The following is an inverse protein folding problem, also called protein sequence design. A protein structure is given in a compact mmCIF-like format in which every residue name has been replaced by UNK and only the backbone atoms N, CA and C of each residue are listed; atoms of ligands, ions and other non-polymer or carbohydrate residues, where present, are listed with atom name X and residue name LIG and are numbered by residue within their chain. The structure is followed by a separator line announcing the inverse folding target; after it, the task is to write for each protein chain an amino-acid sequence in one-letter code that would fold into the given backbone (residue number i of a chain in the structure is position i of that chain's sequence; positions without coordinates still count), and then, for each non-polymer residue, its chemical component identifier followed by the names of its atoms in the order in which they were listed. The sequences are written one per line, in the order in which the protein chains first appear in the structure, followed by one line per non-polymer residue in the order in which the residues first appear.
data_IF_326997167124
#
_entry.id   IF_326997167124
#
_cell.length_a   1.000
_cell.length_b   1.000
_cell.length_c   1.000
_cell.angle_alpha   90.00
_cell.angle_beta   90.00
_cell.angle_gamma   90.00
#
_symmetry.space_group_name_H-M   'P 1'
#
loop_
_entity.id
_entity.type
_entity.pdbx_description
1 polymer ?
#
# COMPACT_ATOMS: atom_id res chain seq x y z
N UNK A 1 -16.34 -4.92 -44.08
CA UNK A 1 -15.35 -5.09 -42.77
C UNK A 1 -15.94 -6.57 -42.47
N UNK A 2 -15.54 -7.77 -42.65
CA UNK A 2 -16.30 -8.52 -42.39
C UNK A 2 -15.66 -9.14 -40.88
N UNK A 3 -16.97 -8.98 -39.94
CA UNK A 3 -16.88 -9.18 -38.46
C UNK A 3 -16.04 -10.41 -38.68
N UNK A 4 -15.07 -10.83 -37.75
CA UNK A 4 -14.65 -11.81 -37.27
C UNK A 4 -14.77 -12.73 -36.55
N UNK A 5 -15.94 -13.24 -36.55
CA UNK A 5 -17.00 -13.65 -35.03
C UNK A 5 -15.82 -14.87 -34.68
N UNK A 6 -15.51 -14.87 -32.88
CA UNK A 6 -14.56 -15.44 -32.50
C UNK A 6 -14.91 -17.15 -32.21
N UNK A 7 -13.07 -17.50 -32.51
CA UNK A 7 -13.07 -19.11 -32.98
C UNK A 7 -14.25 -19.27 -31.87
N UNK A 8 -15.47 -20.12 -31.93
CA UNK A 8 -16.04 -20.80 -30.92
C UNK A 8 -15.29 -22.35 -29.79
N UNK A 9 -14.04 -22.53 -30.35
CA UNK A 9 -12.96 -23.24 -29.59
C UNK A 9 -12.34 -22.41 -28.27
N UNK A 10 -11.91 -20.88 -28.93
CA UNK A 10 -11.20 -20.31 -27.71
C UNK A 10 -12.31 -19.81 -26.77
N UNK A 11 -13.98 -19.60 -27.03
CA UNK A 11 -14.65 -19.38 -25.99
C UNK A 11 -15.04 -20.23 -25.22
N UNK A 12 -14.82 -21.56 -26.07
CA UNK A 12 -14.56 -23.05 -24.74
C UNK A 12 -14.03 -22.79 -24.36
N UNK A 13 -12.69 -22.71 -24.34
CA UNK A 13 -11.07 -22.98 -23.77
C UNK A 13 -11.34 -21.97 -22.63
N UNK A 14 -11.80 -20.56 -23.06
CA UNK A 14 -11.58 -19.19 -21.69
C UNK A 14 -12.99 -19.95 -20.78
N UNK A 15 -13.88 -20.29 -21.22
CA UNK A 15 -14.91 -21.09 -20.51
C UNK A 15 -14.34 -22.26 -18.99
N UNK A 16 -13.42 -22.99 -20.00
CA UNK A 16 -12.61 -24.12 -19.36
C UNK A 16 -11.89 -23.38 -18.21
N UNK A 17 -11.04 -21.80 -18.70
CA UNK A 17 -10.01 -21.51 -18.07
C UNK A 17 -11.00 -20.64 -16.56
N UNK A 18 -11.85 -20.61 -16.94
CA UNK A 18 -12.79 -19.36 -15.95
C UNK A 18 -13.43 -20.38 -15.05
N UNK A 19 -13.93 -21.84 -15.40
CA UNK A 19 -14.49 -22.91 -14.36
C UNK A 19 -13.51 -23.40 -13.20
N UNK A 20 -14.23 -23.97 -12.40
CA UNK A 20 -13.32 -24.31 -10.85
C UNK A 20 -12.20 -25.62 -11.23
N UNK A 21 -12.33 -26.00 -12.10
CA UNK A 21 -11.16 -27.11 -12.99
C UNK A 21 -10.14 -26.39 -13.64
N UNK A 22 -10.62 -25.44 -14.45
CA UNK A 22 -9.16 -24.36 -15.30
C UNK A 22 -8.47 -23.91 -13.79
N UNK A 23 -9.38 -23.18 -12.61
CA UNK A 23 -8.45 -22.52 -11.62
C UNK A 23 -7.81 -22.83 -10.93
N UNK A 24 -8.34 -24.35 -10.21
CA UNK A 24 -8.03 -25.37 -9.42
C UNK A 24 -7.26 -26.30 -9.68
N UNK A 25 -7.30 -26.63 -10.77
CA UNK A 25 -6.86 -28.39 -11.38
C UNK A 25 -7.34 -29.12 -10.62
N UNK A 26 -8.51 -29.34 -10.06
CA UNK A 26 -9.30 -30.64 -9.36
C UNK A 26 -10.23 -30.67 -10.14
N UNK A 27 -10.38 -31.83 -10.61
CA UNK A 27 -11.81 -32.38 -11.24
C UNK A 27 -12.03 -33.45 -10.61
N UNK A 28 -13.39 -33.18 -10.81
CA UNK A 28 -14.14 -35.07 -10.17
C UNK A 28 -14.84 -35.56 -11.31
N UNK A 29 -14.35 -34.81 -12.89
CA UNK A 29 -15.42 -35.35 -14.21
C UNK A 29 -15.17 -34.38 -15.09
N UNK A 30 -15.58 -34.89 -16.33
CA UNK A 30 -15.22 -34.32 -17.37
C UNK A 30 -15.90 -32.83 -17.52
N UNK A 31 -15.11 -32.05 -17.98
CA UNK A 31 -16.16 -30.78 -18.09
C UNK A 31 -16.69 -30.56 -19.39
N UNK A 32 -18.15 -30.21 -18.95
CA UNK A 32 -18.99 -29.75 -19.90
C UNK A 32 -19.73 -28.42 -20.18
N UNK A 33 -20.05 -28.83 -21.09
CA UNK A 33 -20.83 -26.62 -21.48
C UNK A 33 -21.80 -26.80 -22.57
N UNK A 34 -23.38 -26.63 -22.32
CA UNK A 34 -24.45 -26.34 -22.91
C UNK A 34 -23.85 -25.34 -24.26
N UNK A 35 -24.60 -26.47 -25.97
CA UNK A 35 -23.84 -25.60 -26.94
C UNK A 35 -24.59 -24.33 -27.24
N UNK A 36 -25.52 -24.30 -26.85
CA UNK A 36 -26.16 -23.36 -26.94
C UNK A 36 -26.12 -22.05 -26.72
N UNK A 37 -25.49 -22.03 -25.25
CA UNK A 37 -24.81 -21.26 -24.05
C UNK A 37 -23.37 -20.69 -24.97
N UNK A 38 -22.92 -22.01 -25.39
CA UNK A 38 -21.84 -21.86 -26.31
C UNK A 38 -21.56 -20.61 -27.32
N UNK A 39 -22.47 -21.26 -28.46
CA UNK A 39 -22.85 -20.58 -29.64
C UNK A 39 -23.56 -18.85 -29.33
N UNK A 40 -23.99 -18.51 -28.36
CA UNK A 40 -24.47 -17.30 -27.89
C UNK A 40 -22.90 -16.31 -27.68
N UNK A 41 -22.53 -17.11 -26.39
CA UNK A 41 -20.97 -16.51 -26.31
C UNK A 41 -20.21 -16.14 -27.14
N UNK A 42 -19.82 -16.91 -28.12
CA UNK A 42 -19.30 -16.69 -29.08
C UNK A 42 -20.18 -15.96 -30.80
N UNK A 43 -21.06 -15.02 -29.97
CA UNK A 43 -22.26 -14.43 -30.63
C UNK A 43 -22.20 -14.75 -32.09
N UNK A 44 -22.29 -16.15 -32.36
CA UNK A 44 -22.84 -17.18 -33.31
C UNK A 44 -24.69 -17.16 -33.79
N UNK A 45 -24.29 -15.54 -33.47
CA UNK A 45 -26.30 -15.78 -34.35
C UNK A 45 -26.90 -15.71 -35.64
N UNK A 46 -26.04 -15.97 -36.19
CA UNK A 46 -26.61 -15.88 -38.01
C UNK A 46 -26.84 -17.52 -37.88
N UNK A 47 -27.21 -17.83 -39.00
CA UNK A 47 -27.76 -19.27 -40.17
C UNK A 47 -25.63 -19.70 -39.71
N UNK A 48 -25.41 -19.02 -40.72
CA UNK A 48 -24.02 -19.02 -41.21
C UNK A 48 -22.98 -19.46 -40.21
N UNK A 49 -22.39 -18.17 -39.52
CA UNK A 49 -21.99 -18.46 -38.27
C UNK A 49 -22.25 -19.65 -37.28
N UNK A 50 -23.11 -19.96 -36.85
CA UNK A 50 -23.32 -21.54 -36.40
C UNK A 50 -23.22 -22.36 -36.93
N UNK A 51 -23.61 -22.41 -38.38
CA UNK A 51 -22.94 -23.79 -39.46
C UNK A 51 -21.16 -23.73 -39.26
N UNK A 52 -20.55 -22.61 -39.17
CA UNK A 52 -19.15 -22.24 -38.86
C UNK A 52 -18.40 -23.04 -37.76
N UNK A 53 -19.52 -22.28 -36.58
CA UNK A 53 -19.04 -22.97 -34.96
C UNK A 53 -19.16 -24.72 -35.05
N UNK A 54 -19.99 -25.34 -35.52
CA UNK A 54 -20.26 -26.50 -35.60
C UNK A 54 -19.27 -27.33 -36.46
N UNK A 55 -19.16 -26.87 -37.72
CA UNK A 55 -18.30 -27.32 -38.46
C UNK A 55 -16.57 -27.04 -37.70
N UNK A 56 -16.12 -26.11 -37.26
CA UNK A 56 -15.28 -25.82 -36.44
C UNK A 56 -15.15 -26.76 -35.00
N UNK A 57 -16.15 -27.41 -34.35
CA UNK A 57 -16.34 -28.44 -33.11
C UNK A 57 -16.03 -29.95 -33.83
N UNK A 58 -16.93 -30.08 -34.64
CA UNK A 58 -16.95 -31.36 -35.43
C UNK A 58 -15.54 -31.92 -35.88
N UNK A 59 -14.64 -31.05 -36.28
CA UNK A 59 -13.64 -30.78 -37.52
C UNK A 59 -12.54 -31.17 -35.64
N UNK A 60 -12.79 -30.04 -34.71
CA UNK A 60 -12.02 -30.51 -33.87
C UNK A 60 -11.77 -32.14 -32.82
N UNK A 61 -13.29 -32.02 -32.53
CA UNK A 61 -13.84 -33.35 -31.79
C UNK A 61 -13.17 -34.65 -32.81
N UNK A 62 -13.14 -34.32 -34.25
CA UNK A 62 -12.48 -35.72 -35.13
C UNK A 62 -11.06 -35.64 -34.69
N UNK A 63 -10.48 -34.93 -34.45
CA UNK A 63 -8.86 -34.71 -34.53
C UNK A 63 -8.55 -35.22 -32.67
N UNK A 64 -9.63 -34.95 -32.04
CA UNK A 64 -9.24 -35.45 -30.61
C UNK A 64 -9.02 -36.54 -29.87
N UNK A 65 -9.30 -37.42 -30.92
CA UNK A 65 -8.90 -38.87 -30.37
C UNK A 65 -9.75 -39.32 -28.97
N UNK A 66 -10.91 -38.75 -28.98
CA UNK A 66 -11.98 -38.52 -28.35
C UNK A 66 -11.75 -37.83 -26.72
N UNK A 67 -11.06 -36.98 -26.97
CA UNK A 67 -10.81 -35.93 -25.83
C UNK A 67 -11.40 -34.91 -25.69
N UNK A 68 -12.25 -34.06 -27.15
CA UNK A 68 -13.45 -33.72 -26.96
C UNK A 68 -14.88 -34.22 -27.46
N UNK A 69 -15.91 -34.30 -26.93
CA UNK A 69 -16.85 -35.41 -27.41
C UNK A 69 -18.12 -34.19 -27.41
N UNK A 70 -18.73 -34.72 -28.87
CA UNK A 70 -19.70 -33.72 -28.79
C UNK A 70 -21.25 -34.36 -28.73
N UNK A 71 -21.87 -34.43 -27.41
CA UNK A 71 -23.18 -34.85 -27.12
C UNK A 71 -24.21 -34.76 -27.96
N UNK A 72 -25.00 -35.10 -28.89
CA UNK A 72 -26.55 -35.13 -29.31
C UNK A 72 -27.70 -35.32 -28.46
N UNK A 73 -28.79 -34.14 -28.81
CA UNK A 73 -29.66 -34.20 -27.75
C UNK A 73 -30.68 -35.59 -27.62
N UNK A 74 -31.24 -36.08 -26.71
CA UNK A 74 -31.48 -37.21 -27.09
C UNK A 74 -32.88 -37.40 -27.46
N UNK A 75 -33.49 -36.79 -28.38
CA UNK A 75 -34.77 -36.60 -29.30
C UNK A 75 -34.24 -36.33 -30.79
N UNK A 76 -33.08 -35.77 -30.58
CA UNK A 76 -32.63 -35.55 -32.18
C UNK A 76 -31.68 -35.66 -32.37
N UNK A 77 -30.76 -36.97 -32.67
CA UNK A 77 -29.37 -36.92 -32.98
C UNK A 77 -28.76 -36.31 -33.87
N UNK A 78 -29.08 -35.24 -34.79
CA UNK A 78 -28.45 -34.25 -35.79
C UNK A 78 -28.07 -33.24 -34.85
N UNK A 79 -28.64 -32.94 -33.39
CA UNK A 79 -28.36 -31.51 -32.95
C UNK A 79 -27.87 -31.73 -31.75
N UNK A 80 -26.63 -31.15 -31.67
CA UNK A 80 -25.52 -30.71 -30.30
C UNK A 80 -26.05 -30.72 -29.59
N UNK A 81 -25.78 -31.25 -28.37
CA UNK A 81 -26.76 -30.48 -26.91
C UNK A 81 -25.26 -29.84 -25.90
N UNK A 82 -24.49 -31.15 -25.71
CA UNK A 82 -23.13 -30.56 -24.95
C UNK A 82 -22.28 -30.84 -25.80
N UNK A 83 -21.03 -29.87 -25.75
CA UNK A 83 -19.95 -30.15 -25.95
C UNK A 83 -19.12 -30.44 -24.29
N UNK A 84 -18.24 -31.69 -24.66
CA UNK A 84 -17.31 -32.19 -23.48
C UNK A 84 -15.98 -32.26 -24.03
N UNK A 85 -15.51 -32.12 -22.66
CA UNK A 85 -13.83 -32.10 -22.70
C UNK A 85 -13.41 -33.11 -21.36
N UNK A 86 -12.39 -34.14 -21.98
CA UNK A 86 -12.83 -35.32 -20.96
C UNK A 86 -11.50 -35.20 -20.36
N UNK A 87 -11.99 -35.48 -18.75
CA UNK A 87 -10.67 -35.13 -17.76
C UNK A 87 -9.23 -35.28 -18.31
N UNK A 88 -9.15 -37.02 -18.88
CA UNK A 88 -7.75 -37.25 -19.05
C UNK A 88 -7.82 -36.97 -20.18
N UNK A 89 -6.42 -35.78 -20.50
CA UNK A 89 -5.92 -35.01 -21.49
C UNK A 89 -6.80 -34.53 -22.44
N UNK A 90 -7.75 -34.15 -22.05
CA UNK A 90 -8.59 -33.02 -23.15
C UNK A 90 -8.04 -31.77 -22.63
N UNK A 91 -7.85 -31.37 -21.67
CA UNK A 91 -7.35 -29.55 -21.69
C UNK A 91 -5.83 -29.66 -21.85
N UNK A 92 -4.96 -30.51 -21.97
CA UNK A 92 -3.36 -30.48 -22.93
C UNK A 92 -3.75 -30.73 -24.44
N UNK A 93 -4.61 -31.44 -24.95
CA UNK A 93 -4.65 -31.75 -25.87
C UNK A 93 -5.27 -30.10 -26.36
N UNK A 94 -6.87 -29.56 -25.87
CA UNK A 94 -7.34 -28.56 -26.12
C UNK A 94 -6.13 -26.99 -26.44
N UNK A 95 -5.34 -26.87 -25.29
CA UNK A 95 -4.77 -25.93 -25.55
C UNK A 95 -3.60 -25.76 -26.25
N UNK A 96 -2.96 -27.17 -26.26
CA UNK A 96 -2.04 -27.62 -27.82
C UNK A 96 -2.69 -27.60 -28.78
N UNK A 97 -3.97 -27.83 -29.33
CA UNK A 97 -4.62 -27.46 -30.44
C UNK A 97 -4.90 -26.18 -30.97
N UNK A 98 -4.73 -25.12 -29.97
CA UNK A 98 -5.29 -23.54 -29.87
C UNK A 98 -4.14 -22.95 -29.90
N UNK A 99 -2.42 -24.17 -29.66
CA UNK A 99 -1.38 -23.13 -29.70
C UNK A 99 -1.48 -22.51 -28.38
N UNK A 100 -1.99 -21.90 -27.38
CA UNK A 100 -2.26 -21.96 -26.20
C UNK A 100 -1.53 -22.40 -24.62
N UNK A 101 -1.24 -21.54 -23.88
CA UNK A 101 -0.68 -22.00 -22.58
C UNK A 101 -1.97 -22.95 -21.92
N UNK A 102 -1.72 -23.63 -21.50
CA UNK A 102 -3.01 -24.68 -20.78
C UNK A 102 -2.72 -23.84 -19.27
N UNK A 103 -4.02 -24.03 -18.54
CA UNK A 103 -4.10 -23.69 -16.65
C UNK A 103 -2.85 -24.28 -16.16
N UNK A 104 -3.19 -25.37 -16.48
CA UNK A 104 -2.44 -26.63 -15.85
C UNK A 104 -0.73 -26.00 -15.98
N UNK A 105 -0.37 -25.84 -17.48
CA UNK A 105 0.88 -25.54 -17.81
C UNK A 105 1.24 -24.26 -17.23
N UNK A 106 0.23 -23.19 -16.85
CA UNK A 106 0.78 -22.34 -16.40
C UNK A 106 1.13 -22.11 -14.98
N UNK A 107 0.19 -22.72 -14.00
CA UNK A 107 0.30 -23.22 -12.60
C UNK A 107 1.44 -24.33 -12.50
N UNK A 108 2.30 -24.56 -13.72
CA UNK A 108 3.20 -25.62 -13.44
C UNK A 108 4.56 -24.59 -13.56
N UNK A 109 4.81 -23.42 -14.67
CA UNK A 109 5.51 -22.50 -14.36
C UNK A 109 5.88 -21.50 -13.61
N UNK A 110 4.39 -21.02 -12.81
CA UNK A 110 4.80 -20.24 -11.86
C UNK A 110 5.42 -21.11 -10.56
N UNK A 111 5.20 -22.45 -10.15
CA UNK A 111 5.39 -23.16 -9.02
C UNK A 111 6.88 -23.48 -9.52
N UNK A 112 7.36 -23.27 -10.98
CA UNK A 112 8.73 -23.86 -11.16
C UNK A 112 9.52 -22.83 -11.28
N UNK A 113 8.73 -21.48 -10.78
CA UNK A 113 9.52 -20.22 -10.61
C UNK A 113 9.89 -20.10 -9.67
N UNK A 114 9.09 -20.42 -8.71
CA UNK A 114 9.17 -20.21 -7.11
C UNK A 114 10.36 -21.32 -6.78
N UNK A 115 10.28 -22.51 -6.97
CA UNK A 115 11.15 -23.61 -6.95
C UNK A 115 12.63 -23.04 -6.99
N UNK A 116 12.61 -22.51 -8.48
CA UNK A 116 13.85 -22.29 -9.02
C UNK A 116 14.58 -20.66 -8.19
N UNK A 117 13.67 -19.85 -7.28
CA UNK A 117 14.72 -19.08 -6.61
C UNK A 117 14.39 -19.68 -4.79
N UNK A 118 14.11 -21.15 -4.31
CA UNK A 118 14.24 -21.52 -3.26
C UNK A 118 15.95 -21.30 -2.70
N UNK A 119 16.43 -21.51 -3.47
CA UNK A 119 18.37 -21.40 -2.97
C UNK A 119 18.54 -20.25 -3.44
N UNK A 120 18.30 -19.53 -3.69
CA UNK A 120 18.58 -18.01 -3.59
C UNK A 120 19.23 -17.37 -2.63
N UNK A 121 20.58 -16.93 -2.41
CA UNK A 121 21.24 -16.24 -1.27
C UNK A 121 20.17 -15.40 -1.04
N UNK A 122 20.02 -15.26 0.53
CA UNK A 122 19.91 -14.62 1.46
C UNK A 122 20.47 -14.61 2.65
N UNK A 123 19.93 -13.31 3.62
CA UNK A 123 20.85 -13.38 4.95
C UNK A 123 20.55 -14.32 6.06
N UNK A 124 21.43 -15.27 6.66
CA UNK A 124 21.26 -16.36 7.23
C UNK A 124 20.43 -16.50 8.75
N UNK A 125 20.05 -15.42 8.73
CA UNK A 125 18.52 -15.52 9.47
C UNK A 125 17.43 -15.76 9.01
N UNK A 126 17.05 -15.15 7.55
CA UNK A 126 15.84 -15.56 6.89
C UNK A 126 16.06 -16.44 6.03
N UNK A 127 17.14 -17.54 5.88
CA UNK A 127 17.21 -18.52 4.85
C UNK A 127 16.49 -19.19 4.59
N UNK A 128 15.75 -20.17 5.85
CA UNK A 128 14.92 -21.37 6.08
C UNK A 128 13.40 -20.53 5.92
N UNK A 129 13.14 -19.51 6.30
CA UNK A 129 11.50 -18.79 5.92
C UNK A 129 11.76 -18.75 4.47
N UNK A 130 12.89 -17.45 4.01
CA UNK A 130 12.60 -17.64 2.57
C UNK A 130 12.46 -19.05 1.39
N UNK A 131 13.48 -20.22 1.84
CA UNK A 131 12.96 -20.92 1.02
C UNK A 131 11.75 -22.07 1.32
N UNK A 132 11.13 -21.61 2.72
CA UNK A 132 9.71 -22.30 2.84
C UNK A 132 8.82 -21.74 2.15
N UNK A 133 9.03 -20.21 2.41
CA UNK A 133 7.94 -19.11 1.91
C UNK A 133 7.94 -19.58 -0.04
N UNK A 134 8.87 -19.70 -0.55
CA UNK A 134 9.09 -20.13 -2.10
C UNK A 134 8.49 -21.59 -2.16
N UNK A 135 8.56 -22.53 -1.14
CA UNK A 135 7.88 -23.95 -1.66
C UNK A 135 6.57 -23.92 -1.27
N UNK A 136 6.05 -22.99 -0.28
CA UNK A 136 4.82 -22.77 0.10
C UNK A 136 3.97 -21.66 -1.54
N UNK A 137 4.16 -21.14 -1.90
CA UNK A 137 4.30 -19.76 -3.15
C UNK A 137 3.86 -21.11 -4.53
N UNK A 138 4.87 -21.93 -4.69
CA UNK A 138 4.80 -23.05 -5.47
C UNK A 138 3.95 -24.40 -5.31
N UNK A 139 3.78 -24.70 -4.28
CA UNK A 139 2.44 -25.69 -3.76
C UNK A 139 0.93 -24.80 -3.92
N UNK A 140 0.79 -23.38 -3.69
CA UNK A 140 -0.04 -22.48 -3.67
C UNK A 140 -0.47 -22.45 -5.38
N UNK A 141 0.52 -22.20 -6.08
CA UNK A 141 0.48 -21.87 -7.48
C UNK A 141 -0.16 -23.37 -8.20
N UNK A 142 0.21 -24.57 -7.83
CA UNK A 142 -0.14 -25.81 -8.48
C UNK A 142 -1.83 -25.69 -7.61
N UNK A 143 -2.04 -25.87 -6.65
CA UNK A 143 -3.43 -25.81 -5.90
C UNK A 143 -4.54 -24.57 -6.18
N UNK A 144 -4.14 -24.04 -7.58
CA UNK A 144 -4.54 -22.63 -7.88
C UNK A 144 -5.17 -21.70 -6.72
N UNK A 145 -4.48 -21.57 -5.38
CA UNK A 145 -3.96 -21.08 -3.84
C UNK A 145 -3.44 -18.98 -4.44
N UNK A 146 -4.28 -18.37 -4.03
CA UNK A 146 -3.52 -16.97 -3.98
C UNK A 146 -2.41 -17.15 -4.03
N UNK A 147 -1.50 -16.21 -4.85
CA UNK A 147 0.03 -16.37 -4.71
C UNK A 147 0.80 -14.90 -4.21
N UNK A 148 -0.24 -14.07 -3.22
CA UNK A 148 0.29 -12.59 -3.23
C UNK A 148 1.35 -12.66 -2.61
N UNK A 149 2.24 -11.71 -2.91
CA UNK A 149 2.26 -10.63 -3.97
C UNK A 149 2.52 -10.73 -5.39
N UNK A 150 2.38 -12.02 -5.42
CA UNK A 150 2.67 -12.43 -7.12
C UNK A 150 1.13 -12.05 -7.79
N UNK A 151 1.69 -12.41 -9.47
CA UNK A 151 0.13 -12.46 -10.14
C UNK A 151 0.58 -13.46 -10.59
N UNK A 152 -0.93 -14.08 -11.35
CA UNK A 152 -0.82 -15.23 -12.41
C UNK A 152 -0.22 -14.88 -13.73
N UNK A 153 -0.55 -13.51 -14.68
CA UNK A 153 -0.53 -13.34 -15.61
C UNK A 153 0.68 -12.43 -15.89
N UNK A 154 1.62 -12.38 -15.08
CA UNK A 154 2.90 -11.59 -15.16
C UNK A 154 4.06 -12.31 -14.96
N UNK A 155 4.36 -13.70 -15.31
CA UNK A 155 5.27 -14.34 -15.20
C UNK A 155 6.80 -13.22 -14.74
N UNK A 156 7.56 -12.33 -16.00
CA UNK A 156 8.28 -11.65 -16.29
C UNK A 156 8.31 -10.92 -14.76
N UNK A 157 7.54 -9.58 -14.46
CA UNK A 157 7.36 -9.08 -13.35
C UNK A 157 7.76 -10.04 -11.70
N UNK A 158 7.06 -11.03 -11.71
CA UNK A 158 7.24 -11.92 -10.73
C UNK A 158 8.69 -12.29 -10.12
N UNK A 159 9.04 -12.88 -11.64
CA UNK A 159 10.95 -13.05 -11.67
C UNK A 159 11.43 -11.86 -11.35
N UNK A 160 11.19 -10.48 -11.84
CA UNK A 160 11.94 -9.68 -11.31
C UNK A 160 12.19 -9.44 -10.06
N UNK A 161 10.57 -9.66 -9.45
CA UNK A 161 9.86 -9.41 -7.95
C UNK A 161 11.37 -10.13 -6.96
N UNK A 162 11.00 -11.39 -7.15
CA UNK A 162 11.78 -12.65 -6.94
C UNK A 162 13.50 -12.62 -6.78
N UNK A 163 13.90 -11.39 -7.62
CA UNK A 163 15.43 -11.17 -7.90
C UNK A 163 15.76 -10.10 -6.82
N UNK A 164 14.57 -9.30 -6.49
CA UNK A 164 14.51 -8.00 -6.43
C UNK A 164 14.62 -8.16 -4.29
N UNK A 165 13.61 -8.86 -3.73
CA UNK A 165 13.11 -8.87 -2.60
C UNK A 165 14.76 -10.03 -1.97
N UNK A 166 15.63 -10.83 -2.01
CA UNK A 166 17.07 -10.99 -1.67
C UNK A 166 17.82 -10.29 -1.76
N UNK A 167 18.09 -9.31 -2.40
CA UNK A 167 18.99 -8.14 -2.05
C UNK A 167 18.42 -6.86 -1.32
N UNK A 168 16.78 -6.53 -1.25
CA UNK A 168 16.47 -6.15 -0.04
C UNK A 168 16.47 -5.97 0.86
N UNK A 169 16.56 -7.86 1.38
CA UNK A 169 16.23 -8.54 2.93
C UNK A 169 17.87 -7.95 3.12
N UNK A 170 19.45 -8.05 2.14
CA UNK A 170 20.53 -8.25 2.46
C UNK A 170 20.81 -6.49 2.94
N UNK A 171 20.18 -5.63 2.25
CA UNK A 171 20.61 -4.36 2.57
C UNK A 171 20.83 -4.12 3.74
N UNK A 172 22.34 -3.18 3.73
CA UNK A 172 22.80 -2.72 5.00
C UNK A 172 23.03 -1.46 4.82
N UNK A 173 22.54 -0.23 6.27
CA UNK A 173 22.84 0.92 6.35
C UNK A 173 21.20 1.94 5.90
N UNK A 174 21.55 3.25 5.69
CA UNK A 174 20.19 4.12 5.18
C UNK A 174 21.02 4.52 4.46
N UNK A 175 19.85 4.40 3.69
CA UNK A 175 20.00 5.35 1.87
C UNK A 175 18.61 6.01 1.55
N UNK A 176 18.67 6.53 0.95
CA UNK A 176 17.53 7.00 0.02
C UNK A 176 16.62 5.89 -0.86
N UNK A 177 16.02 5.66 -0.79
CA UNK A 177 14.96 4.44 -1.72
C UNK A 177 15.29 4.49 -3.14
N UNK A 178 15.03 5.56 -3.72
CA UNK A 178 15.40 6.25 -5.01
C UNK A 178 17.16 6.12 -5.56
N UNK A 179 18.32 6.42 -4.62
CA UNK A 179 19.52 5.61 -4.62
C UNK A 179 19.73 4.43 -4.35
N UNK A 180 19.09 3.74 -3.72
CA UNK A 180 19.14 2.40 -3.06
C UNK A 180 18.16 1.51 -4.42
N UNK A 181 17.70 2.28 -5.55
CA UNK A 181 16.84 1.60 -6.36
C UNK A 181 17.65 1.35 -7.22
N UNK A 182 18.66 2.30 -7.58
CA UNK A 182 19.41 2.35 -8.68
C UNK A 182 20.74 1.12 -8.83
N UNK A 183 21.08 1.06 -7.44
CA UNK A 183 22.22 -0.46 -6.76
C UNK A 183 21.43 -1.11 -7.23
N UNK A 184 20.14 -2.00 -6.49
CA UNK A 184 19.38 -2.73 -6.53
C UNK A 184 18.62 -3.17 -8.13
N UNK A 185 18.29 -1.96 -8.85
CA UNK A 185 17.70 -2.34 -9.83
C UNK A 185 17.95 -1.68 -11.59
N UNK A 186 18.93 -0.79 -10.95
CA UNK A 186 19.78 0.32 -11.98
C UNK A 186 18.49 0.73 -12.36
N UNK A 187 16.97 1.00 -11.87
CA UNK A 187 16.06 1.95 -12.29
C UNK A 187 15.98 2.79 -10.62
N UNK A 188 15.81 4.10 -10.73
CA UNK A 188 15.45 4.97 -9.96
C UNK A 188 14.30 4.83 -8.95
N UNK A 189 13.51 4.87 -9.97
CA UNK A 189 11.60 4.37 -9.45
C UNK A 189 11.07 2.98 -9.71
N UNK A 190 12.26 2.07 -9.51
CA UNK A 190 11.59 0.62 -9.67
C UNK A 190 11.02 -0.04 -7.80
N UNK A 191 12.25 0.51 -6.74
CA UNK A 191 11.40 -0.13 -5.72
C UNK A 191 10.15 0.79 -4.95
N UNK A 192 10.40 2.16 -5.54
CA UNK A 192 8.99 3.00 -5.32
C UNK A 192 7.82 2.22 -5.80
N UNK A 193 8.10 1.40 -7.04
CA UNK A 193 6.77 1.09 -7.78
C UNK A 193 6.59 0.15 -7.06
N UNK A 194 7.39 -1.05 -6.86
CA UNK A 194 6.93 -1.96 -6.18
C UNK A 194 6.79 -2.41 -4.85
N UNK A 195 6.79 -1.40 -3.76
CA UNK A 195 7.11 -0.76 -2.59
C UNK A 195 5.82 -1.74 -2.09
N UNK A 196 4.59 -1.57 -2.54
CA UNK A 196 3.63 -2.54 -1.57
C UNK A 196 3.64 -3.98 -1.85
N UNK A 197 4.10 -4.74 -2.96
CA UNK A 197 4.22 -5.98 -3.50
C UNK A 197 5.42 -6.42 -2.49
N UNK A 198 6.61 -5.72 -2.56
CA UNK A 198 7.81 -5.96 -1.54
C UNK A 198 7.25 -5.70 -0.10
N UNK A 199 6.89 -5.02 0.57
CA UNK A 199 6.52 -5.00 1.93
C UNK A 199 5.24 -6.00 2.69
N UNK A 200 4.80 -6.44 1.13
CA UNK A 200 3.97 -7.81 1.78
C UNK A 200 5.07 -9.06 1.64
N UNK A 201 5.43 -9.05 0.85
CA UNK A 201 6.70 -10.10 0.85
C UNK A 201 7.60 -10.06 1.88
N UNK A 202 8.02 -9.30 2.67
CA UNK A 202 8.79 -9.19 3.43
C UNK A 202 7.81 -9.39 5.06
N UNK A 203 6.63 -9.06 5.26
CA UNK A 203 5.85 -9.19 6.10
C UNK A 203 5.74 -10.77 6.09
N UNK A 204 5.43 -11.97 5.05
CA UNK A 204 5.09 -13.01 4.95
C UNK A 204 6.62 -13.60 5.30
N UNK A 205 7.27 -13.16 4.78
CA UNK A 205 8.86 -14.05 5.06
C UNK A 205 9.25 -13.69 6.29
N UNK A 206 8.98 -12.73 6.92
CA UNK A 206 10.12 -12.29 8.19
C UNK A 206 8.67 -12.37 9.53
N UNK A 207 7.22 -13.47 8.89
CA UNK A 207 6.79 -13.28 10.26
C UNK A 207 5.83 -12.04 10.84
N UNK A 208 5.85 -11.24 10.13
CA UNK A 208 5.81 -9.46 10.35
C UNK A 208 6.66 -9.08 11.43
N UNK A 209 7.80 -9.66 11.09
CA UNK A 209 9.07 -8.87 12.17
C UNK A 209 9.84 -7.38 10.96
N UNK A 210 9.59 -7.47 9.60
CA UNK A 210 9.53 -6.05 8.84
C UNK A 210 8.44 -6.10 8.81
N UNK A 211 7.98 -4.77 8.63
CA UNK A 211 6.37 -4.13 8.10
C UNK A 211 6.31 -3.47 6.57
N UNK A 212 7.86 -2.53 7.04
CA UNK A 212 8.35 -1.81 5.77
C UNK A 212 9.45 -1.89 5.62
N UNK A 213 9.65 -0.87 4.12
CA UNK A 213 11.63 -0.92 3.88
C UNK A 213 11.76 0.11 4.49
N UNK A 214 11.46 0.96 4.87
CA UNK A 214 11.86 2.38 6.54
C UNK A 214 12.66 1.15 7.25
N UNK A 215 12.08 0.31 7.77
CA UNK A 215 12.84 -0.74 9.20
C UNK A 215 14.23 -1.22 8.58
N UNK A 216 14.51 -0.98 7.31
CA UNK A 216 15.48 -1.75 6.42
C UNK A 216 16.51 -1.22 6.23
N UNK A 217 15.94 0.82 6.79
CA UNK A 217 16.96 1.76 6.16
C UNK A 217 16.99 2.40 4.83
N UNK A 218 15.69 1.69 3.85
CA UNK A 218 15.34 2.41 2.55
C UNK A 218 14.04 3.27 3.10
N UNK A 219 14.99 4.55 3.04
CA UNK A 219 14.25 6.01 3.11
C UNK A 219 13.25 6.64 2.39
N UNK A 220 12.15 6.58 2.39
CA UNK A 220 11.76 7.88 1.02
C UNK A 220 12.53 9.13 1.39
N UNK A 221 12.43 9.75 2.23
CA UNK A 221 13.01 10.85 2.44
C UNK A 221 13.71 10.51 3.74
N UNK A 222 14.72 11.88 3.55
CA UNK A 222 15.93 11.68 4.69
C UNK A 222 15.58 11.82 6.08
N UNK A 223 15.37 11.41 7.24
CA UNK A 223 15.55 11.88 8.60
C UNK A 223 15.60 12.77 8.99
N UNK A 224 14.65 14.14 9.33
CA UNK A 224 15.11 14.99 9.18
C UNK A 224 13.75 15.62 10.28
N UNK A 225 14.62 17.00 10.89
CA UNK A 225 13.27 17.71 11.52
C UNK A 225 13.97 18.98 10.95
N UNK A 226 13.02 20.23 10.82
CA UNK A 226 12.87 21.50 10.63
C UNK A 226 12.19 22.10 11.65
N UNK A 227 13.26 23.14 12.11
CA UNK A 227 13.00 23.75 13.58
C UNK A 227 13.49 25.13 13.50
N UNK A 228 12.93 26.25 14.24
CA UNK A 228 13.17 27.25 14.41
C UNK A 228 12.81 28.40 15.96
N UNK A 229 13.86 28.58 16.18
CA UNK A 229 13.83 29.18 17.72
C UNK A 229 15.20 28.53 18.60
N UNK A 230 14.98 28.82 19.81
CA UNK A 230 16.32 28.76 20.70
C UNK A 230 16.54 27.55 21.35
N UNK A 231 17.19 26.72 20.40
CA UNK A 231 17.66 25.30 20.62
C UNK A 231 19.09 25.37 20.21
N UNK A 232 20.14 24.86 21.46
CA UNK A 232 21.89 24.37 21.25
C UNK A 232 21.99 23.10 21.54
N UNK A 233 22.79 22.60 20.40
CA UNK A 233 23.08 21.26 20.46
C UNK A 233 24.56 21.80 20.87
N UNK A 234 25.51 20.68 21.95
CA UNK A 234 26.42 20.38 22.02
C UNK A 234 27.02 19.20 21.40
N UNK A 235 28.04 19.14 20.88
CA UNK A 235 28.33 18.35 19.87
C UNK A 235 30.34 18.06 20.38
N UNK A 236 30.85 16.71 20.10
CA UNK A 236 32.04 16.37 20.07
C UNK A 236 33.03 17.82 19.63
N UNK A 237 32.50 18.27 18.62
CA UNK A 237 33.44 19.15 18.07
C UNK A 237 32.81 20.91 18.59
N UNK A 238 31.82 20.90 19.60
CA UNK A 238 31.83 22.54 19.63
C UNK A 238 30.04 22.52 20.02
N UNK A 239 29.55 23.77 20.11
CA UNK A 239 28.33 23.87 20.58
C UNK A 239 27.50 24.85 19.13
N UNK A 240 26.90 23.73 18.44
CA UNK A 240 25.83 24.84 17.78
C UNK A 240 24.71 25.34 18.05
N UNK A 241 24.63 26.93 18.11
CA UNK A 241 23.32 27.66 18.58
C UNK A 241 22.49 28.36 17.75
N UNK A 242 21.27 27.20 17.19
CA UNK A 242 20.08 28.11 16.67
C UNK A 242 19.37 29.14 16.72
N UNK A 243 19.41 29.03 17.85
CA UNK A 243 18.45 30.60 18.34
C UNK A 243 19.09 32.15 17.77
N UNK A 244 20.60 31.85 17.16
CA UNK A 244 20.88 32.82 16.47
C UNK A 244 21.00 33.18 15.00
N UNK A 245 20.76 31.73 14.62
CA UNK A 245 19.58 31.70 13.13
C UNK A 245 18.11 32.21 12.94
N UNK A 246 18.34 33.20 11.58
CA UNK A 246 17.17 34.00 11.59
C UNK A 246 16.07 33.20 10.57
N UNK A 247 16.70 32.34 9.95
CA UNK A 247 15.60 31.24 9.28
C UNK A 247 15.54 29.66 9.83
N UNK A 248 14.85 28.95 9.38
CA UNK A 248 14.25 27.54 9.52
C UNK A 248 15.47 26.70 9.72
N UNK A 249 16.14 25.54 10.43
CA UNK A 249 17.13 25.17 9.78
C UNK A 249 16.35 23.33 10.03
N UNK A 250 17.34 22.98 9.40
CA UNK A 250 16.81 21.26 9.31
C UNK A 250 17.74 20.16 9.60
N UNK A 251 17.59 19.60 10.70
CA UNK A 251 18.21 18.99 11.68
C UNK A 251 18.46 17.61 11.23
N UNK A 252 19.05 16.49 10.86
CA UNK A 252 19.43 15.02 10.93
C UNK A 252 19.01 14.37 12.53
N UNK A 253 18.45 13.20 12.08
CA UNK A 253 18.31 12.23 13.33
C UNK A 253 19.65 11.64 13.76
N UNK A 254 20.82 11.96 13.30
CA UNK A 254 22.24 11.12 13.71
C UNK A 254 22.82 12.59 14.24
N UNK A 255 22.71 13.40 13.78
CA UNK A 255 22.99 14.72 14.48
C UNK A 255 22.24 14.67 16.04
N UNK A 256 20.96 14.67 15.97
CA UNK A 256 20.22 14.79 17.08
C UNK A 256 21.00 13.88 18.33
N UNK A 257 21.25 12.74 17.68
CA UNK A 257 21.31 11.49 18.48
C UNK A 257 22.59 11.35 18.92
N UNK A 258 23.63 12.17 17.42
CA UNK A 258 24.99 12.41 17.98
C UNK A 258 25.19 13.54 19.34
N UNK A 259 24.22 14.90 19.56
CA UNK A 259 24.22 15.30 20.56
C UNK A 259 24.86 15.60 21.51
N UNK A 260 25.81 15.35 22.00
CA UNK A 260 25.98 15.59 24.05
C UNK A 260 25.06 15.67 24.64
N UNK A 261 24.44 17.10 24.71
CA UNK A 261 23.38 17.71 25.26
C UNK A 261 22.64 18.03 24.18
N UNK A 262 21.28 18.46 24.43
CA UNK A 262 20.24 19.50 24.28
C UNK A 262 19.73 20.62 24.49
N UNK A 263 19.89 21.83 24.56
CA UNK A 263 19.14 22.78 25.58
C UNK A 263 18.39 23.51 24.58
N UNK A 264 17.62 23.76 25.39
CA UNK A 264 16.21 24.72 24.76
C UNK A 264 15.96 25.63 25.79
N UNK A 265 15.93 27.03 25.64
CA UNK A 265 15.79 28.14 26.37
C UNK A 265 14.45 28.63 25.78
N UNK A 266 13.76 27.91 24.85
CA UNK A 266 12.28 29.01 24.57
C UNK A 266 11.15 28.56 25.49
N UNK A 267 10.74 29.13 26.02
CA UNK A 267 9.07 29.16 26.89
C UNK A 267 8.37 28.01 26.93
N UNK A 268 8.22 27.64 25.75
CA UNK A 268 7.27 27.20 25.10
C UNK A 268 7.85 26.10 23.98
N UNK A 269 7.26 25.02 23.21
CA UNK A 269 7.20 24.36 22.34
C UNK A 269 6.01 24.28 21.23
N UNK A 270 6.11 24.62 19.78
CA UNK A 270 4.68 25.05 19.12
C UNK A 270 4.98 23.65 18.35
N UNK A 271 4.60 22.34 18.04
CA UNK A 271 4.69 21.78 16.39
C UNK A 271 3.69 22.31 15.47
N UNK A 272 3.71 22.22 14.41
CA UNK A 272 3.09 23.05 12.94
C UNK A 272 3.24 22.09 12.53
N UNK A 273 2.07 21.22 11.67
CA UNK A 273 1.40 20.50 10.43
C UNK A 273 1.91 20.95 9.64
N UNK A 274 1.39 21.99 8.92
CA UNK A 274 1.47 22.77 7.50
C UNK A 274 2.73 23.12 7.18
N UNK A 275 3.70 23.27 6.64
CA UNK A 275 4.88 23.57 6.07
C UNK A 275 5.02 25.16 5.68
N UNK A 276 3.76 25.67 5.10
CA UNK A 276 3.62 27.06 4.57
C UNK A 276 3.36 27.79 6.15
N UNK A 277 2.65 27.19 6.96
CA UNK A 277 2.28 28.12 8.22
C UNK A 277 3.63 27.65 9.18
N UNK A 278 4.51 26.70 9.13
CA UNK A 278 5.58 26.61 9.76
C UNK A 278 6.03 27.59 9.30
N UNK A 279 6.34 27.85 7.91
CA UNK A 279 7.78 29.02 7.25
C UNK A 279 6.95 30.39 7.59
N UNK A 280 6.05 30.74 7.81
CA UNK A 280 5.27 32.30 7.87
C UNK A 280 5.75 32.46 9.19
N UNK A 281 5.14 31.57 10.45
CA UNK A 281 5.45 31.93 12.09
C UNK A 281 6.79 31.67 12.28
N UNK A 282 8.34 30.95 11.18
CA UNK A 282 9.19 31.32 11.70
C UNK A 282 9.79 32.51 11.31
N UNK A 283 8.95 33.95 10.56
CA UNK A 283 9.38 34.71 10.11
C UNK A 283 9.16 35.55 11.32
N UNK A 284 8.52 35.39 12.17
CA UNK A 284 7.90 36.10 13.52
C UNK A 284 9.21 35.88 14.70
N UNK A 285 9.94 36.90 15.07
CA UNK A 285 10.59 36.80 16.45
C UNK A 285 9.82 36.15 17.38
N UNK A 286 10.21 35.15 17.77
CA UNK A 286 9.73 34.89 18.86
C UNK A 286 10.72 33.72 20.08
N UNK A 287 10.30 33.72 21.28
CA UNK A 287 11.12 32.59 22.57
C UNK A 287 10.46 31.15 21.94
N UNK A 288 9.67 30.67 21.40
CA UNK A 288 9.14 29.44 21.32
C UNK A 288 9.76 28.86 20.18
N UNK A 289 9.89 27.83 20.43
CA UNK A 289 10.62 26.68 19.53
C UNK A 289 9.51 25.90 18.46
N UNK A 290 9.75 26.60 17.43
CA UNK A 290 8.76 25.79 16.37
C UNK A 290 8.93 24.47 16.11
N UNK A 291 8.84 23.61 15.38
CA UNK A 291 9.24 22.56 15.33
C UNK A 291 7.73 21.76 14.07
N UNK A 292 8.24 21.65 12.75
CA UNK A 292 7.61 21.77 11.56
C UNK A 292 7.37 19.82 11.53
N UNK A 293 6.03 19.75 11.56
CA UNK A 293 5.55 17.97 11.43
C UNK A 293 4.31 17.72 11.17
N UNK A 294 3.83 16.53 9.84
CA UNK A 294 2.91 16.06 10.10
C UNK A 294 3.11 14.52 11.19
N UNK A 295 2.49 13.68 10.05
CA UNK A 295 2.99 12.70 11.36
C UNK A 295 4.32 12.59 11.62
N UNK A 296 4.77 12.54 12.87
CA UNK A 296 5.81 12.62 13.33
C UNK A 296 7.00 11.48 13.02
N UNK A 297 7.91 11.91 12.12
CA UNK A 297 8.96 11.48 12.28
C UNK A 297 10.38 10.68 12.77
N UNK A 298 11.05 9.77 12.84
CA UNK A 298 12.00 9.39 13.79
C UNK A 298 12.97 10.71 14.18
N UNK A 299 13.12 11.74 13.17
CA UNK A 299 13.79 13.12 14.03
C UNK A 299 12.77 13.92 14.98
N UNK A 300 11.90 13.79 14.45
CA UNK A 300 10.66 14.95 15.41
C UNK A 300 10.91 14.00 16.85
N UNK A 301 10.45 12.72 16.79
CA UNK A 301 10.75 12.13 18.20
C UNK A 301 12.04 11.92 18.67
N UNK A 302 12.78 12.02 18.22
CA UNK A 302 14.31 11.67 18.73
C UNK A 302 14.46 13.30 19.22
N UNK A 303 13.81 14.45 18.83
CA UNK A 303 13.90 16.07 19.18
C UNK A 303 13.12 16.02 20.77
N UNK A 304 11.77 15.31 20.54
CA UNK A 304 11.03 15.76 21.38
C UNK A 304 10.97 14.89 23.09
N UNK A 305 11.93 13.42 22.17
CA UNK A 305 12.43 12.88 23.87
C UNK A 305 13.38 13.59 24.66
N UNK A 306 14.50 14.48 23.82
CA UNK A 306 15.62 15.13 24.16
C UNK A 306 15.28 16.87 24.73
N UNK A 307 14.14 16.95 24.52
CA UNK A 307 13.59 18.10 25.12
C UNK A 307 13.38 18.45 26.93
N UNK A 308 13.43 19.19 27.62
CA UNK A 308 13.12 19.17 29.07
C UNK A 308 11.83 18.72 29.33
N UNK A 309 11.43 17.74 29.84
CA UNK A 309 10.01 17.38 30.60
C UNK A 309 9.10 18.51 30.88
N UNK A 310 9.81 19.77 31.35
CA UNK A 310 8.78 21.19 32.12
C UNK A 310 8.07 21.68 30.78
N UNK A 311 8.65 21.50 29.48
CA UNK A 311 8.18 22.28 28.83
C UNK A 311 7.42 22.23 27.81
N UNK A 312 5.99 23.12 28.07
CA UNK A 312 4.47 22.77 27.37
C UNK A 312 4.92 23.03 26.17
N UNK A 313 4.15 21.51 25.50
CA UNK A 313 4.28 21.47 24.08
C UNK A 313 2.73 21.49 23.47
N UNK A 314 2.24 22.54 22.53
CA UNK A 314 1.23 22.52 21.42
C UNK A 314 1.38 21.92 19.96
N UNK A 315 0.41 21.89 20.09
CA UNK A 315 0.46 21.30 18.07
C UNK A 315 -0.81 22.02 17.65
N UNK A 316 -0.34 22.73 16.34
CA UNK A 316 -1.38 23.30 15.96
C UNK A 316 -0.91 22.47 14.02
N UNK A 317 -2.36 22.13 14.15
CA UNK A 317 -2.90 21.32 13.03
C UNK A 317 -3.78 21.48 12.10
N UNK A 318 -4.38 20.78 10.97
CA UNK A 318 -5.60 20.70 10.44
C UNK A 318 -6.66 20.29 11.50
N UNK A 319 -8.18 20.97 11.57
CA UNK A 319 -9.17 20.70 12.54
C UNK A 319 -10.10 19.64 11.75
N UNK A 320 -9.59 18.27 10.87
CA UNK A 320 -10.03 17.38 10.29
C UNK A 320 -9.77 16.47 10.95
N UNK A 321 -10.21 15.31 10.43
CA UNK A 321 -10.02 14.12 11.52
C UNK A 321 -9.06 13.38 10.84
N UNK A 322 -8.08 13.65 10.12
CA UNK A 322 -6.57 13.48 9.72
C UNK A 322 -5.66 14.51 10.84
N UNK A 323 -6.03 15.54 10.92
CA UNK A 323 -4.88 16.44 11.96
C UNK A 323 -5.28 16.02 13.37
N UNK A 324 -6.19 15.98 13.67
CA UNK A 324 -6.49 15.07 15.22
C UNK A 324 -5.87 13.75 14.82
N UNK A 325 -5.63 13.34 14.01
CA UNK A 325 -4.80 11.81 13.95
C UNK A 325 -3.14 11.66 14.36
N UNK A 326 -2.66 12.92 13.46
CA UNK A 326 -1.58 13.60 13.53
C UNK A 326 -1.49 13.82 15.28
N UNK A 327 -2.45 14.21 16.39
CA UNK A 327 -2.10 14.86 17.53
C UNK A 327 -1.91 13.51 17.68
N UNK A 328 -2.97 12.68 17.98
CA UNK A 328 -2.79 11.44 18.82
C UNK A 328 -1.34 10.69 18.43
N UNK A 329 -1.10 10.55 16.87
CA UNK A 329 0.07 9.81 17.00
C UNK A 329 1.59 10.31 17.30
N UNK A 330 1.53 12.15 17.49
CA UNK A 330 2.29 12.75 18.26
C UNK A 330 2.09 12.44 20.05
N UNK A 331 1.56 12.38 20.51
CA UNK A 331 1.03 11.69 22.18
C UNK A 331 1.50 10.57 22.38
N UNK A 332 1.21 9.66 21.53
CA UNK A 332 1.00 8.40 21.72
C UNK A 332 3.10 7.63 21.52
N UNK A 333 3.65 8.34 20.32
CA UNK A 333 4.71 7.66 19.72
C UNK A 333 6.10 8.59 20.98
N UNK A 334 5.69 9.81 20.85
CA UNK A 334 6.39 10.85 21.87
C UNK A 334 6.67 10.53 23.17
N UNK A 335 5.06 10.11 23.81
CA UNK A 335 4.77 9.81 25.28
C UNK A 335 4.96 10.95 26.27
N UNK A 336 4.60 12.62 25.85
CA UNK A 336 4.71 13.75 25.95
C UNK A 336 3.37 13.85 25.69
N UNK A 337 2.55 14.92 26.95
CA UNK A 337 1.82 15.68 27.02
C UNK A 337 1.51 17.09 25.96
N UNK A 338 0.55 16.92 25.09
CA UNK A 338 1.03 17.96 23.25
C UNK A 338 -0.31 18.57 23.88
N UNK A 339 -0.58 19.82 23.73
CA UNK A 339 -1.60 20.41 23.89
C UNK A 339 -2.45 21.13 22.52
N UNK A 340 -3.71 20.42 22.13
CA UNK A 340 -3.96 21.23 21.01
C UNK A 340 -4.54 22.59 20.80
N UNK A 341 -3.86 23.46 20.06
CA UNK A 341 -3.72 24.79 19.51
C UNK A 341 -5.08 25.04 18.33
N UNK A 342 -6.01 25.56 18.79
CA UNK A 342 -6.83 26.26 17.59
C UNK A 342 -7.47 25.33 17.14
N UNK A 343 -7.55 24.35 17.19
CA UNK A 343 -7.76 22.92 16.87
C UNK A 343 -9.57 22.70 17.11
N UNK A 344 -10.58 23.44 16.76
CA UNK A 344 -11.70 23.40 16.55
C UNK A 344 -12.46 23.59 15.95
N UNK A 345 -13.54 22.41 16.19
CA UNK A 345 -15.09 22.47 14.90
C UNK A 345 -15.30 23.82 14.17
N UNK A 346 -15.29 24.65 13.35
CA UNK A 346 -15.74 25.71 12.75
C UNK A 346 -17.14 24.96 11.66
N UNK A 347 -17.95 25.12 11.73
CA UNK A 347 -19.19 25.17 10.53
C UNK A 347 -18.53 25.99 9.34
N UNK A 348 -18.68 25.64 8.49
CA UNK A 348 -18.28 26.17 7.34
C UNK A 348 -19.13 26.35 6.27
N UNK A 349 -19.99 27.20 4.98
CA UNK A 349 -20.48 26.79 4.12
C UNK A 349 -19.59 25.85 2.80
N UNK A 350 -20.26 24.89 2.09
CA UNK A 350 -19.48 24.24 1.28
C UNK A 350 -18.32 22.97 1.36
N UNK A 351 -18.17 22.94 3.13
CA UNK A 351 -17.56 22.41 4.11
C UNK A 351 -17.52 20.68 3.42
N UNK A 352 -16.26 20.54 2.93
CA UNK A 352 -16.40 18.38 2.97
C UNK A 352 -17.22 17.75 3.36
N UNK A 353 -18.18 17.04 2.99
CA UNK A 353 -18.43 15.49 3.51
C UNK A 353 -17.30 14.80 3.99
N UNK A 354 -17.98 14.24 5.41
CA UNK A 354 -16.91 13.29 5.78
C UNK A 354 -17.14 11.89 5.04
N UNK A 355 -15.85 11.13 4.51
CA UNK A 355 -16.32 10.09 4.31
C UNK A 355 -15.85 8.88 4.84
N UNK A 356 -15.97 7.70 4.79
CA UNK A 356 -15.91 6.58 5.51
C UNK A 356 -14.93 6.53 6.11
N UNK A 357 -13.79 6.60 5.50
CA UNK A 357 -12.28 6.77 6.10
C UNK A 357 -12.48 7.48 7.10
N UNK A 358 -12.93 9.02 7.10
CA UNK A 358 -12.96 10.20 8.33
C UNK A 358 -13.60 9.38 9.77
N UNK A 359 -14.66 8.89 9.22
CA UNK A 359 -16.08 8.66 10.30
C UNK A 359 -14.99 7.18 11.30
N UNK A 360 -14.24 6.37 10.35
CA UNK A 360 -13.35 5.40 11.42
C UNK A 360 -12.76 5.77 11.66
N UNK A 361 -11.45 6.92 11.79
CA UNK A 361 -10.55 7.49 12.45
C UNK A 361 -11.66 8.62 13.44
N UNK A 362 -12.16 9.01 13.35
CA UNK A 362 -13.27 9.59 14.72
C UNK A 362 -13.78 8.55 15.49
N UNK A 363 -14.42 7.63 15.00
CA UNK A 363 -14.38 6.69 16.20
C UNK A 363 -13.21 6.12 16.85
N UNK A 364 -12.21 6.20 15.91
CA UNK A 364 -10.82 5.69 16.93
C UNK A 364 -10.58 6.22 18.11
N UNK A 365 -10.79 7.67 17.57
CA UNK A 365 -9.82 9.16 18.20
C UNK A 365 -10.89 9.37 19.45
N UNK A 366 -12.03 9.17 18.89
CA UNK A 366 -13.50 9.25 20.45
C UNK A 366 -12.84 8.29 21.48
N UNK A 367 -12.45 6.99 21.01
CA UNK A 367 -12.25 5.92 21.91
C UNK A 367 -11.06 5.85 22.94
N UNK A 368 -9.77 7.01 22.00
CA UNK A 368 -8.70 6.81 22.89
C UNK A 368 -8.68 7.82 24.00
N UNK A 369 -8.37 7.31 24.91
CA UNK A 369 -8.31 8.48 26.49
C UNK A 369 -7.57 9.27 26.20
N UNK A 370 -6.05 9.62 25.13
CA UNK A 370 -5.41 10.33 25.43
C UNK A 370 -5.50 11.62 24.75
N UNK A 371 -7.04 11.59 23.79
CA UNK A 371 -7.88 12.52 23.08
C UNK A 371 -8.96 12.95 23.73
N UNK A 372 -9.10 13.11 25.00
CA UNK A 372 -10.21 13.32 25.65
C UNK A 372 -10.97 14.74 25.67
N UNK A 373 -9.78 15.89 25.85
CA UNK A 373 -9.77 17.33 25.33
C UNK A 373 -10.31 17.68 24.16
N UNK A 374 -10.09 16.75 23.08
CA UNK A 374 -10.64 16.91 21.82
C UNK A 374 -11.70 16.62 21.39
N UNK A 375 -12.43 15.41 22.53
CA UNK A 375 -13.96 14.91 22.30
C UNK A 375 -14.89 16.25 21.72
N UNK A 376 -15.38 17.05 22.34
CA UNK A 376 -15.88 18.43 21.93
C UNK A 376 -15.56 18.73 20.23
N UNK A 377 -14.44 18.55 19.34
CA UNK A 377 -14.67 19.00 18.31
C UNK A 377 -15.03 18.04 17.27
N UNK A 378 -14.58 16.16 17.45
CA UNK A 378 -14.94 15.27 16.64
C UNK A 378 -15.91 15.11 16.96
N UNK A 379 -16.76 15.33 17.84
CA UNK A 379 -18.26 14.83 17.78
C UNK A 379 -18.87 15.64 17.23
N UNK A 380 -18.66 17.14 17.14
CA UNK A 380 -19.29 18.11 16.39
C UNK A 380 -19.54 17.64 14.77
N UNK A 381 -17.81 17.53 14.45
CA UNK A 381 -17.73 16.37 13.07
C UNK A 381 -18.86 15.78 13.31
N UNK A 382 -18.57 14.65 13.10
CA UNK A 382 -19.39 13.09 13.64
C UNK A 382 -21.15 13.81 13.62
N UNK A 383 -21.73 14.80 14.10
CA UNK A 383 -22.94 15.45 14.43
C UNK A 383 -23.15 15.77 12.68
N UNK A 384 -22.63 16.83 12.58
CA UNK A 384 -22.71 17.15 11.51
C UNK A 384 -22.66 16.66 10.33
N UNK A 385 -21.61 15.63 10.14
CA UNK A 385 -21.38 15.07 8.80
C UNK A 385 -20.40 16.11 7.88
N UNK A 386 -19.54 16.45 8.20
CA UNK A 386 -18.23 17.62 7.54
C UNK A 386 -17.37 17.99 8.13
N UNK A 387 -16.27 18.18 7.67
CA UNK A 387 -15.24 18.52 8.38
C UNK A 387 -15.26 20.09 8.93
N UNK A 388 -15.79 20.91 8.34
CA UNK A 388 -15.87 22.23 8.70
C UNK A 388 -14.90 23.05 7.86
N UNK A 389 -14.73 24.29 8.64
CA UNK A 389 -13.75 24.70 7.31
C UNK A 389 -12.85 24.76 8.65
N UNK A 390 -11.62 23.50 7.77
CA UNK A 390 -10.29 23.03 8.73
C UNK A 390 -9.04 23.39 8.69
N UNK A 391 -8.53 24.12 7.47
CA UNK A 391 -7.65 24.33 7.07
C UNK A 391 -6.72 25.09 8.08
N UNK A 392 -5.86 25.07 8.42
CA UNK A 392 -4.70 25.95 9.31
C UNK A 392 -4.85 27.00 8.33
N UNK A 393 -3.93 27.36 7.53
CA UNK A 393 -4.26 28.68 6.78
C UNK A 393 -5.37 29.40 7.15
N UNK A 394 -6.78 29.04 6.88
CA UNK A 394 -7.55 29.92 6.93
C UNK A 394 -7.53 30.78 8.08
N UNK A 395 -6.71 30.74 9.46
CA UNK A 395 -6.95 31.04 10.92
C UNK A 395 -6.28 32.39 10.52
N UNK A 396 -5.25 32.41 9.67
CA UNK A 396 -4.17 33.73 9.70
C UNK A 396 -3.11 33.31 10.18
N UNK A 397 -2.24 34.33 10.62
CA UNK A 397 -0.78 34.08 11.25
C UNK A 397 -1.21 34.88 12.60
N UNK A 398 -1.24 34.01 13.45
CA UNK A 398 -1.38 34.21 15.12
C UNK A 398 -0.39 35.52 15.31
N UNK A 399 -0.67 36.56 16.11
CA UNK A 399 0.62 37.71 16.95
C UNK A 399 1.17 36.64 17.62
N UNK A 400 2.57 36.42 17.46
CA UNK A 400 3.43 35.40 18.08
C UNK A 400 3.30 35.94 20.08
N UNK A 401 3.25 37.46 19.68
CA UNK A 401 3.27 37.58 21.48
C UNK A 401 1.86 37.31 22.38
N UNK A 402 1.06 37.02 21.79
CA UNK A 402 -0.10 36.50 22.46
C UNK A 402 0.06 35.49 22.27
N UNK A 403 0.59 34.50 21.65
CA UNK A 403 0.62 33.26 20.48
C UNK A 403 1.26 31.96 21.27
N UNK A 404 1.03 31.00 21.75
CA UNK A 404 -0.13 30.30 21.62
C UNK A 404 -1.03 30.38 22.99
N UNK A 405 -0.78 31.84 23.80
CA UNK A 405 -1.08 31.54 25.30
C UNK A 405 -2.59 32.32 25.82
N UNK A 406 -3.49 32.82 24.44
CA UNK A 406 -4.31 33.46 24.75
C UNK A 406 -5.65 32.89 23.85
N UNK A 407 -5.90 31.32 24.73
CA UNK A 407 -7.21 30.85 24.54
C UNK A 407 -8.13 31.12 25.98
N UNK A 408 -7.93 32.05 26.91
CA UNK A 408 -8.53 32.19 27.95
C UNK A 408 -9.16 33.66 27.92
N UNK A 409 -9.69 33.88 26.80
CA UNK A 409 -10.61 35.06 27.03
C UNK A 409 -11.77 35.72 25.75
N UNK A 410 -12.04 34.74 25.05
CA UNK A 410 -13.01 34.76 24.12
C UNK A 410 -14.18 33.35 24.61
N UNK A 411 -14.65 33.39 25.77
CA UNK A 411 -15.83 33.19 26.01
C UNK A 411 -16.80 33.83 26.11
N UNK A 412 -17.95 33.44 25.04
CA UNK A 412 -18.57 33.91 25.23
C UNK A 412 -19.30 34.86 23.44
#
# INVERSE_FOLDING_TARGET
MAHEHPDVLRVFADRYRDSQVGRTGVSTGDFTFDYLKLLKAAHADSAEARIHAEDRLREASSRSQEKLKLETHPRDERLIHIVRLCREGGEPWLFHYLRESSPTGERRQLADLFESFQNVSVPRRDKDAWSNWCLQLAQHALDGRPIAPFTRDDLSGDRELLTIIPRVLDWQGESLLRFASCIICRDSKKLEQLRPRLESALRQITAGRIQSLEELGLLEKPRRVFIRGPLRLDLHGGTLNLGLLQSPVSISETDLHQAIAIHCDASQVLTVENETTFLELAKLNSDTLLIQTSYPGRAVLALLARLPAKLSIHHFGDTDPAGFDILRDLRERSGRTIHPLHMRYRPGDGSAALQLADHQIIDRLLADPRMADCHAPLQSMRDSGTKGNFEQESLGLPNLAEWPFYENSASD
#
